data_IF_175733830697
#
_entry.id   IF_175733830697
#
_cell.length_a   1.000
_cell.length_b   1.000
_cell.length_c   1.000
_cell.angle_alpha   90.00
_cell.angle_beta   90.00
_cell.angle_gamma   90.00
#
_symmetry.space_group_name_H-M   'P 1'
#
loop_
_entity.id
_entity.type
_entity.pdbx_description
1 polymer ?
#
# COMPACT_ATOMS: atom_id res chain seq x y z
N UNK A 1 -24.90 19.35 -2.13
CA UNK A 1 -23.55 18.57 -0.78
C UNK A 1 -23.23 19.89 -0.20
N UNK A 2 -23.20 20.04 0.90
CA UNK A 2 -22.98 20.99 1.97
C UNK A 2 -21.54 20.91 2.67
N UNK A 3 -20.23 21.69 2.17
CA UNK A 3 -18.99 21.33 2.38
C UNK A 3 -19.09 22.34 4.26
N UNK A 4 -18.68 21.12 5.18
CA UNK A 4 -18.68 21.36 6.88
C UNK A 4 -17.55 21.41 6.88
N UNK A 5 -17.22 23.12 7.50
CA UNK A 5 -15.79 23.64 7.59
C UNK A 5 -15.41 22.98 8.67
N UNK A 6 -15.80 22.30 9.65
CA UNK A 6 -15.33 21.53 11.29
C UNK A 6 -14.79 20.58 10.74
N UNK A 7 -15.22 19.66 9.69
CA UNK A 7 -14.77 18.54 9.28
C UNK A 7 -13.43 18.49 7.95
N UNK A 8 -13.42 19.64 7.31
CA UNK A 8 -12.31 19.76 6.30
C UNK A 8 -11.41 20.49 6.95
N UNK A 9 -10.28 20.03 6.36
CA UNK A 9 -8.64 20.29 6.57
C UNK A 9 -8.00 20.66 5.34
N UNK A 10 -7.16 21.63 5.68
CA UNK A 10 -6.60 21.77 4.72
C UNK A 10 -4.97 21.67 4.91
N UNK A 11 -4.57 20.63 3.69
CA UNK A 11 -2.96 20.06 3.56
C UNK A 11 -2.23 21.03 2.71
N UNK A 12 -1.28 21.20 2.74
CA UNK A 12 -0.06 21.61 1.26
C UNK A 12 0.85 21.08 1.65
N UNK A 13 1.50 20.59 -0.15
CA UNK A 13 2.62 20.02 -0.13
C UNK A 13 4.04 20.74 -0.06
N UNK A 14 3.41 22.29 0.00
CA UNK A 14 4.37 23.26 -0.50
C UNK A 14 5.19 23.61 1.21
N UNK A 15 6.52 23.41 1.24
CA UNK A 15 7.51 24.23 2.28
C UNK A 15 7.52 25.64 2.06
N UNK A 16 7.37 26.38 1.16
CA UNK A 16 7.90 27.73 1.20
C UNK A 16 6.80 28.30 1.51
N UNK A 17 6.86 29.09 2.85
CA UNK A 17 5.93 30.25 3.71
C UNK A 17 4.79 31.16 3.39
N UNK A 18 4.15 30.38 2.26
CA UNK A 18 2.80 30.81 1.57
C UNK A 18 1.78 30.29 2.74
N UNK A 19 1.34 31.20 3.75
CA UNK A 19 -0.02 31.12 4.25
C UNK A 19 -0.97 30.99 3.30
N UNK A 20 -1.85 30.09 2.82
CA UNK A 20 -2.52 29.55 2.20
C UNK A 20 -3.79 29.61 3.09
N UNK A 21 -4.38 31.28 2.94
CA UNK A 21 -5.68 30.90 4.01
C UNK A 21 -6.80 30.46 3.33
N UNK A 22 -8.06 29.36 3.37
CA UNK A 22 -9.00 29.12 2.52
C UNK A 22 -9.79 29.06 3.71
N UNK A 23 -10.73 29.90 3.37
CA UNK A 23 -12.46 30.24 3.90
C UNK A 23 -13.61 29.36 3.55
N UNK A 24 -14.45 28.94 3.83
CA UNK A 24 -15.29 28.38 3.74
C UNK A 24 -16.59 28.76 4.84
N UNK A 25 -17.30 29.19 3.64
CA UNK A 25 -18.71 29.75 4.32
C UNK A 25 -18.13 30.64 5.69
N UNK A 26 -17.32 31.69 5.46
CA UNK A 26 -16.63 32.42 6.44
C UNK A 26 -16.07 32.26 7.56
N UNK A 27 -15.46 30.33 7.90
CA UNK A 27 -14.74 29.91 8.55
C UNK A 27 -13.16 29.80 7.98
N UNK A 28 -12.38 29.49 8.56
CA UNK A 28 -11.20 29.62 8.37
C UNK A 28 -10.91 28.74 8.28
N UNK A 29 -10.23 27.36 7.17
CA UNK A 29 -9.82 25.66 6.96
C UNK A 29 -8.42 25.95 8.55
N UNK A 30 -8.36 24.92 9.09
CA UNK A 30 -7.34 24.39 9.78
C UNK A 30 -6.14 23.78 8.83
N UNK A 31 -5.15 24.18 8.96
CA UNK A 31 -4.37 23.40 7.93
C UNK A 31 -3.60 22.56 8.99
N UNK A 32 -3.36 21.59 8.62
CA UNK A 32 -2.90 20.41 9.18
C UNK A 32 -1.43 19.71 8.20
N UNK A 33 -0.70 18.97 9.34
CA UNK A 33 0.85 18.52 8.43
C UNK A 33 0.15 16.95 8.34
N UNK A 34 -0.67 16.59 8.87
CA UNK A 34 -1.60 14.79 8.24
C UNK A 34 -3.10 14.45 9.12
N UNK A 35 -3.52 14.19 8.19
CA UNK A 35 -5.26 13.62 8.15
C UNK A 35 -5.29 12.62 8.26
N UNK A 36 -5.94 11.96 8.67
CA UNK A 36 -6.78 10.44 8.71
C UNK A 36 -8.16 10.40 8.25
N UNK A 37 -7.94 9.77 6.50
CA UNK A 37 -9.32 9.73 5.94
C UNK A 37 -9.36 8.56 5.96
N UNK A 38 -11.22 7.47 6.05
CA UNK A 38 -11.32 6.60 6.17
C UNK A 38 -10.50 5.33 6.61
N UNK A 39 -9.63 5.99 7.80
CA UNK A 39 -8.65 4.55 7.98
C UNK A 39 -7.62 4.61 7.77
N UNK A 40 -7.31 5.68 6.41
CA UNK A 40 -5.87 5.88 6.11
C UNK A 40 -5.38 7.38 6.65
N UNK A 41 -3.87 7.45 6.58
CA UNK A 41 -3.14 8.37 6.99
C UNK A 41 -2.24 8.61 6.28
N UNK A 42 -2.99 10.10 6.05
CA UNK A 42 -2.45 11.01 4.73
C UNK A 42 -1.44 12.11 5.37
N UNK A 43 0.06 12.14 4.59
CA UNK A 43 0.79 13.23 5.43
C UNK A 43 1.58 13.49 4.54
N UNK A 44 1.91 14.97 4.41
CA UNK A 44 2.93 15.87 3.65
C UNK A 44 4.73 14.49 3.33
N UNK A 45 5.28 14.21 4.50
CA UNK A 45 5.91 12.98 4.15
C UNK A 45 5.81 12.08 3.28
N UNK A 46 4.42 11.37 3.01
CA UNK A 46 4.26 10.63 1.67
C UNK A 46 3.77 9.92 2.62
N UNK A 47 3.90 8.34 1.63
CA UNK A 47 3.36 7.07 2.38
C UNK A 47 3.93 6.21 3.38
N UNK A 48 5.36 6.67 3.95
CA UNK A 48 6.26 6.13 4.72
C UNK A 48 5.57 5.87 6.21
N UNK A 49 4.89 7.26 7.15
CA UNK A 49 4.17 7.03 8.49
C UNK A 49 3.23 6.15 8.46
N UNK A 50 2.20 6.46 7.36
CA UNK A 50 1.12 5.72 7.36
C UNK A 50 1.55 3.50 6.90
N UNK A 51 2.45 3.08 6.39
CA UNK A 51 2.96 2.32 5.94
C UNK A 51 3.55 1.51 7.16
N UNK A 52 4.50 2.35 8.23
CA UNK A 52 4.19 1.97 9.70
C UNK A 52 3.73 1.49 10.80
N UNK A 53 2.90 2.59 10.37
CA UNK A 53 1.78 2.79 11.11
C UNK A 53 1.00 1.52 11.18
N UNK A 54 0.35 0.92 10.12
CA UNK A 54 -0.36 0.25 9.25
C UNK A 54 0.72 -1.30 9.95
N UNK A 55 1.78 -1.37 9.48
CA UNK A 55 2.90 -2.31 10.26
C UNK A 55 2.37 -2.65 11.63
N UNK A 56 2.69 -1.82 12.31
CA UNK A 56 2.58 -2.10 13.84
C UNK A 56 0.82 -2.16 14.22
N UNK A 57 0.32 -1.55 13.66
CA UNK A 57 -1.86 -2.47 13.88
C UNK A 57 -1.88 -3.99 13.24
N UNK A 58 -1.12 -3.98 12.54
CA UNK A 58 -0.87 -5.76 11.71
C UNK A 58 -0.36 -6.53 12.97
N UNK A 59 0.99 -6.04 13.16
CA UNK A 59 1.72 -7.08 14.43
C UNK A 59 0.78 -6.90 15.83
N UNK A 60 0.37 -5.97 16.06
CA UNK A 60 -0.69 -5.79 17.10
C UNK A 60 -1.84 -7.08 17.73
N UNK A 61 -2.20 -6.88 16.07
CA UNK A 61 -3.45 -7.84 15.42
C UNK A 61 -2.88 -9.62 15.19
N UNK A 62 -1.60 -9.77 15.45
CA UNK A 62 -0.67 -11.00 14.64
C UNK A 62 -0.74 -11.45 16.57
N UNK A 63 -0.47 -10.50 17.08
CA UNK A 63 0.20 -10.65 18.73
C UNK A 63 -1.22 -10.79 19.15
N UNK A 64 -2.42 -10.70 19.50
CA UNK A 64 -3.56 -10.47 19.80
C UNK A 64 -4.00 -12.26 19.72
N UNK A 65 -3.54 -12.33 18.62
CA UNK A 65 -4.00 -13.99 18.20
C UNK A 65 -3.30 -14.72 18.78
N UNK A 66 -2.38 -14.69 18.96
CA UNK A 66 -1.61 -15.64 19.83
C UNK A 66 -2.11 -17.11 20.58
N UNK A 67 -2.78 -16.79 21.36
CA UNK A 67 -3.41 -18.33 21.55
C UNK A 67 -3.26 -19.43 19.87
N UNK A 68 -4.52 -18.47 19.01
CA UNK A 68 -4.89 -19.45 18.04
C UNK A 68 -3.47 -19.89 17.32
N UNK A 69 -2.10 -19.23 17.57
CA UNK A 69 -1.17 -19.60 16.71
C UNK A 69 -0.51 -21.02 17.89
N UNK A 70 -0.47 -20.55 18.76
CA UNK A 70 -0.43 -21.94 19.70
C UNK A 70 -1.19 -22.93 19.67
N UNK A 71 -2.43 -22.71 19.47
CA UNK A 71 -3.04 -24.24 19.26
C UNK A 71 -2.63 -25.38 18.18
N UNK A 72 -2.25 -26.26 18.70
CA UNK A 72 -1.76 -27.47 17.97
C UNK A 72 -3.00 -28.64 17.39
N UNK A 73 -4.47 -28.09 17.54
CA UNK A 73 -5.10 -28.64 17.07
C UNK A 73 -6.44 -27.89 15.52
N UNK A 74 -5.27 -26.89 15.61
CA UNK A 74 -5.67 -26.03 14.53
C UNK A 74 -4.32 -26.43 13.48
N UNK A 75 -5.04 -26.69 12.00
CA UNK A 75 -4.11 -27.02 11.15
C UNK A 75 -3.48 -25.75 10.41
N UNK A 76 -1.93 -26.22 9.63
CA UNK A 76 -1.28 -24.85 9.19
C UNK A 76 -2.27 -24.29 8.56
N UNK A 77 -2.57 -25.17 7.21
CA UNK A 77 -3.36 -24.00 6.74
C UNK A 77 -4.31 -23.58 7.01
N UNK A 78 -4.98 -24.24 8.49
CA UNK A 78 -6.01 -22.61 8.71
C UNK A 78 -5.46 -21.76 9.40
N UNK A 79 -4.02 -21.45 10.09
CA UNK A 79 -3.60 -20.89 10.48
C UNK A 79 -3.71 -20.35 9.50
N UNK A 80 -2.66 -20.15 8.51
CA UNK A 80 -2.25 -19.40 7.37
C UNK A 80 -3.74 -18.44 6.66
N UNK A 81 -4.80 -19.38 5.84
CA UNK A 81 -5.99 -18.85 6.16
C UNK A 81 -6.58 -17.52 7.33
N UNK A 82 -6.39 -17.67 8.31
CA UNK A 82 -7.26 -16.64 9.23
C UNK A 82 -5.95 -15.54 9.30
N UNK A 83 -4.63 -15.67 9.03
CA UNK A 83 -3.38 -14.71 8.85
C UNK A 83 -4.10 -13.47 7.82
N UNK A 84 -4.25 -14.34 6.80
CA UNK A 84 -4.92 -13.30 5.35
C UNK A 84 -6.24 -13.10 5.53
N UNK A 85 -6.50 -13.47 6.32
CA UNK A 85 -8.19 -12.72 6.28
C UNK A 85 -8.41 -11.63 7.33
N UNK A 86 -7.95 -12.12 8.83
CA UNK A 86 -7.91 -11.66 9.50
C UNK A 86 -6.96 -10.32 10.34
N UNK A 87 -5.33 -10.99 10.08
CA UNK A 87 -4.27 -10.12 10.00
C UNK A 87 -3.62 -9.33 9.09
N UNK A 88 -4.04 -9.54 7.74
CA UNK A 88 -3.25 -9.24 6.57
C UNK A 88 -4.28 -8.38 5.83
N UNK A 89 -5.36 -8.24 5.80
CA UNK A 89 -6.65 -7.74 5.58
C UNK A 89 -6.19 -6.01 6.13
N UNK A 90 -5.87 -6.04 7.25
CA UNK A 90 -5.67 -4.86 8.16
C UNK A 90 -4.35 -4.02 7.54
N UNK A 91 -3.33 -4.65 6.93
CA UNK A 91 -2.21 -4.23 6.24
C UNK A 91 -2.37 -3.61 4.83
N UNK A 92 -3.43 -4.59 4.28
CA UNK A 92 -3.99 -3.94 3.28
C UNK A 92 -5.03 -3.30 2.09
N UNK A 93 -5.43 -2.39 3.91
CA UNK A 93 -5.96 -1.78 3.74
C UNK A 93 -5.36 -0.25 3.24
N UNK A 94 -6.25 0.49 2.36
CA UNK A 94 -5.92 1.44 1.39
C UNK A 94 -4.38 1.54 0.57
N UNK A 95 -3.72 0.15 0.87
CA UNK A 95 -2.39 -0.26 0.03
C UNK A 95 -2.28 0.10 -1.14
N UNK A 96 -3.26 0.76 -2.13
CA UNK A 96 -3.02 1.11 -3.45
C UNK A 96 -2.63 2.61 -3.50
N UNK A 97 -3.16 3.17 -2.30
CA UNK A 97 -2.26 4.81 -2.35
C UNK A 97 -1.03 4.81 -2.11
N UNK A 98 -0.42 3.46 -1.77
CA UNK A 98 1.27 4.19 -1.27
C UNK A 98 2.04 3.90 -2.59
N UNK A 99 3.07 4.66 -2.38
CA UNK A 99 4.86 4.91 -2.91
C UNK A 99 5.54 3.86 -2.49
N UNK A 100 5.76 2.99 -3.10
CA UNK A 100 6.98 2.04 -2.38
C UNK A 100 7.86 2.19 -2.87
N UNK A 101 9.18 2.51 -2.00
CA UNK A 101 10.49 2.65 -2.03
C UNK A 101 11.00 1.05 -1.32
N UNK A 102 11.77 1.04 -2.09
CA UNK A 102 13.34 -0.19 -1.95
C UNK A 102 13.20 -0.70 0.00
N UNK A 103 13.27 0.71 0.46
CA UNK A 103 13.18 0.19 1.86
C UNK A 103 11.89 -0.08 2.61
N UNK A 104 10.47 0.58 1.82
CA UNK A 104 9.66 -0.18 2.21
C UNK A 104 9.00 -1.35 1.99
N UNK A 105 9.56 -1.99 0.57
CA UNK A 105 9.51 -3.27 0.48
C UNK A 105 10.02 -4.46 1.28
N UNK A 106 11.00 -3.75 1.53
CA UNK A 106 11.83 -4.63 2.36
C UNK A 106 10.79 -4.88 3.70
N UNK A 107 10.03 -3.39 4.34
CA UNK A 107 9.61 -3.61 5.16
C UNK A 107 8.40 -4.48 5.49
N UNK A 108 7.84 -4.45 3.98
CA UNK A 108 6.57 -5.21 3.91
C UNK A 108 7.19 -6.95 4.12
N UNK A 109 8.09 -7.67 3.42
CA UNK A 109 8.56 -8.43 3.50
C UNK A 109 8.78 -8.78 4.73
N UNK A 110 9.55 -7.86 5.57
CA UNK A 110 9.81 -8.45 7.07
C UNK A 110 8.61 -8.65 7.66
N UNK A 111 7.32 -7.96 7.52
CA UNK A 111 6.34 -8.39 8.08
C UNK A 111 5.90 -9.56 7.81
N UNK A 112 5.90 -10.02 6.63
CA UNK A 112 5.05 -11.66 5.98
C UNK A 112 5.97 -12.45 6.60
N UNK A 113 7.41 -12.21 6.63
CA UNK A 113 7.93 -13.56 7.56
C UNK A 113 7.62 -13.52 8.64
N UNK A 114 7.10 -12.35 9.43
CA UNK A 114 7.49 -11.87 10.97
C UNK A 114 6.32 -13.04 10.99
N UNK A 115 5.07 -12.55 9.70
CA UNK A 115 3.48 -13.43 10.25
C UNK A 115 3.54 -15.43 9.98
N UNK A 116 4.89 -15.40 9.23
CA UNK A 116 4.58 -17.08 9.06
C UNK A 116 5.45 -17.28 10.12
N UNK A 117 6.54 -16.89 10.64
CA UNK A 117 7.42 -17.42 11.31
C UNK A 117 6.55 -17.42 13.15
N UNK A 118 6.03 -17.18 13.28
CA UNK A 118 5.02 -16.71 14.13
C UNK A 118 4.31 -17.85 13.98
N UNK A 119 3.23 -18.40 12.90
CA UNK A 119 3.00 -19.44 13.26
C UNK A 119 3.33 -20.72 12.89
N UNK A 120 4.59 -20.47 11.99
CA UNK A 120 5.38 -21.88 12.28
C UNK A 120 6.29 -22.17 13.51
N UNK A 121 5.78 -21.34 14.51
CA UNK A 121 6.96 -20.98 15.65
C UNK A 121 8.15 -21.40 15.37
N UNK A 122 8.86 -20.93 14.35
CA UNK A 122 10.47 -20.27 13.98
C UNK A 122 10.96 -19.23 15.03
N UNK A 123 11.73 -19.09 15.65
CA UNK A 123 12.50 -18.93 15.84
C UNK A 123 13.91 -18.13 15.75
N UNK A 124 14.40 -16.97 15.69
CA UNK A 124 15.55 -16.69 15.23
C UNK A 124 16.78 -17.51 15.64
N UNK A 125 16.89 -18.51 16.37
CA UNK A 125 17.71 -19.15 17.04
C UNK A 125 17.86 -20.90 16.17
N UNK A 126 16.79 -21.07 15.42
CA UNK A 126 16.32 -22.06 14.95
C UNK A 126 17.19 -21.70 13.19
N UNK A 127 18.13 -21.01 13.07
CA UNK A 127 18.78 -20.77 11.89
C UNK A 127 17.62 -20.76 10.72
N UNK A 128 16.66 -21.18 10.68
CA UNK A 128 15.58 -21.47 9.36
C UNK A 128 15.97 -19.89 8.17
N UNK A 129 16.12 -20.30 7.43
CA UNK A 129 16.40 -19.19 6.04
C UNK A 129 15.07 -19.21 5.37
N UNK A 130 14.55 -17.41 5.42
CA UNK A 130 13.01 -17.06 4.32
C UNK A 130 12.72 -17.97 3.19
N UNK A 131 13.81 -18.39 2.64
CA UNK A 131 13.19 -19.74 1.77
C UNK A 131 12.88 -20.40 2.35
N UNK A 132 13.03 -21.33 3.18
CA UNK A 132 12.77 -22.46 3.97
C UNK A 132 11.03 -21.85 4.43
N UNK A 133 11.09 -20.71 5.14
CA UNK A 133 10.00 -20.43 5.80
C UNK A 133 8.84 -20.80 5.06
N UNK A 134 8.91 -19.81 3.33
CA UNK A 134 8.21 -19.52 2.34
C UNK A 134 8.00 -21.22 1.59
N UNK A 135 8.67 -22.14 1.85
CA UNK A 135 8.76 -23.28 0.79
C UNK A 135 7.77 -24.01 1.60
N UNK A 136 7.73 -23.80 3.28
CA UNK A 136 6.75 -24.60 4.33
C UNK A 136 5.57 -24.01 4.22
N UNK A 137 5.43 -22.97 3.93
CA UNK A 137 3.90 -22.02 3.75
C UNK A 137 3.20 -22.07 2.47
N UNK A 138 4.13 -22.70 1.13
CA UNK A 138 3.46 -22.88 -0.20
C UNK A 138 3.23 -24.41 -0.18
N UNK A 139 4.05 -25.09 0.57
CA UNK A 139 3.11 -26.52 0.75
C UNK A 139 1.81 -26.64 0.94
N UNK A 140 1.59 -25.82 1.91
CA UNK A 140 0.02 -26.20 2.90
C UNK A 140 -0.95 -25.16 2.20
N UNK A 141 -0.42 -23.89 1.67
CA UNK A 141 -1.76 -23.28 0.86
C UNK A 141 -1.08 -22.71 -1.08
N UNK A 142 -0.15 -23.22 -1.40
CA UNK A 142 0.21 -22.40 -2.31
C UNK A 142 1.06 -20.88 -2.74
N UNK A 143 1.40 -20.56 -3.50
CA UNK A 143 2.17 -19.59 -3.79
C UNK A 143 1.48 -18.42 -2.83
N UNK A 144 2.28 -17.19 -2.23
CA UNK A 144 1.58 -16.52 -1.54
C UNK A 144 2.77 -15.33 -1.19
N UNK A 145 2.36 -14.07 -1.56
CA UNK A 145 3.34 -13.08 -1.16
C UNK A 145 2.40 -11.86 -1.05
N UNK A 146 2.56 -10.90 0.41
CA UNK A 146 2.27 -9.95 0.81
C UNK A 146 2.22 -8.69 -0.51
N UNK A 147 3.85 -8.39 -0.92
CA UNK A 147 4.45 -7.57 -1.43
C UNK A 147 3.61 -7.82 -3.22
N UNK A 148 3.37 -9.19 -3.44
CA UNK A 148 2.72 -8.87 -4.69
C UNK A 148 1.22 -8.87 -4.70
N UNK A 149 0.70 -8.95 -3.29
CA UNK A 149 -0.71 -8.42 -3.47
C UNK A 149 -1.11 -7.35 -3.72
N UNK A 150 -0.04 -6.37 -2.68
CA UNK A 150 0.06 -4.50 -2.66
C UNK A 150 0.20 -4.06 -4.25
N UNK A 151 1.17 -5.04 -5.03
CA UNK A 151 1.70 -4.85 -5.91
C UNK A 151 0.22 -4.96 -7.15
N UNK A 152 -0.27 -6.47 -7.07
CA UNK A 152 -1.44 -6.21 -8.30
C UNK A 152 -2.51 -5.48 -7.36
N UNK A 153 -2.96 -5.13 -6.31
CA UNK A 153 -3.87 -4.52 -5.90
C UNK A 153 -3.75 -2.71 -6.63
N UNK A 154 -2.71 -2.01 -6.46
CA UNK A 154 -2.20 -1.25 -7.04
C UNK A 154 -2.45 -1.07 -8.14
N UNK A 155 -1.93 -1.78 -9.02
CA UNK A 155 -1.96 -2.04 -10.54
C UNK A 155 -3.68 -2.33 -11.00
N UNK A 156 -4.59 -2.95 -10.79
CA UNK A 156 -5.70 -3.24 -10.60
C UNK A 156 -6.65 -1.86 -10.32
N UNK A 157 -6.03 -1.70 -9.49
CA UNK A 157 -6.86 0.03 -9.28
C UNK A 157 -6.71 1.49 -10.09
N UNK A 158 -4.89 1.17 -10.03
CA UNK A 158 -4.42 1.92 -11.43
C UNK A 158 -5.64 1.68 -12.84
N UNK A 159 -6.04 0.26 -13.77
CA UNK A 159 -6.64 0.23 -14.79
C UNK A 159 -8.22 0.44 -14.62
N UNK A 160 -8.66 0.31 -13.07
CA UNK A 160 -10.11 0.78 -13.00
C UNK A 160 -10.11 2.30 -13.21
N UNK A 161 -9.11 3.10 -12.36
CA UNK A 161 -9.28 4.68 -12.65
C UNK A 161 -9.37 5.22 -13.63
N UNK A 162 -8.24 4.51 -14.40
CA UNK A 162 -8.16 4.98 -15.84
C UNK A 162 -9.72 4.43 -16.48
N UNK A 163 -10.19 3.83 -16.82
CA UNK A 163 -11.41 3.70 -17.49
C UNK A 163 -12.74 4.63 -16.36
N UNK A 164 -12.60 5.27 -15.12
CA UNK A 164 -13.32 6.25 -15.23
C UNK A 164 -13.22 7.38 -15.55
N UNK A 165 -14.68 7.94 -15.60
CA UNK A 165 -14.93 9.61 -16.22
C UNK A 165 -14.88 10.40 -15.40
N UNK A 166 -14.20 11.01 -15.18
CA UNK A 166 -13.99 12.62 -14.00
C UNK A 166 -13.43 13.02 -13.57
N UNK A 167 -13.20 13.13 -12.45
CA UNK A 167 -12.20 14.36 -11.37
C UNK A 167 -10.83 13.18 -11.22
N UNK A 168 -11.27 11.72 -10.41
CA UNK A 168 -10.16 10.96 -10.44
C UNK A 168 -9.47 10.82 -11.45
N UNK A 169 -9.52 10.58 -12.96
CA UNK A 169 -8.40 10.35 -14.04
C UNK A 169 -7.83 11.53 -14.51
N UNK A 170 -8.62 12.82 -14.36
CA UNK A 170 -8.21 14.08 -13.96
C UNK A 170 -6.95 14.40 -13.08
N UNK A 171 -6.73 13.90 -11.80
CA UNK A 171 -5.98 14.23 -10.78
C UNK A 171 -4.92 13.15 -11.14
N UNK A 172 -5.04 11.95 -11.51
CA UNK A 172 -4.29 10.47 -11.97
C UNK A 172 -3.02 11.13 -13.02
N UNK A 173 -3.93 11.80 -13.92
CA UNK A 173 -3.21 12.49 -15.31
C UNK A 173 -2.89 14.10 -14.99
N UNK A 174 -3.41 14.58 -13.96
CA UNK A 174 -2.97 16.39 -14.11
C UNK A 174 -1.64 16.27 -13.70
N UNK A 175 -0.74 16.89 -14.41
CA UNK A 175 0.56 17.55 -14.23
C UNK A 175 0.19 18.89 -13.91
N UNK A 176 0.50 18.88 -12.53
CA UNK A 176 0.74 19.93 -12.05
C UNK A 176 2.62 20.63 -12.31
N UNK A 177 2.46 21.32 -12.90
CA UNK A 177 3.69 21.84 -13.32
C UNK A 177 4.23 22.91 -12.27
N UNK A 178 4.96 21.67 -11.31
CA UNK A 178 6.36 22.11 -10.83
C UNK A 178 7.10 22.32 -11.43
N UNK A 179 7.99 23.76 -10.72
CA UNK A 179 9.16 24.01 -11.22
C UNK A 179 10.17 23.12 -10.00
N UNK A 180 10.60 22.47 -10.90
CA UNK A 180 11.57 21.08 -10.56
C UNK A 180 12.83 21.94 -9.44
N UNK A 181 12.99 21.76 -8.42
CA UNK A 181 14.30 21.95 -7.50
C UNK A 181 15.42 21.11 -8.13
N UNK A 182 16.54 21.47 -7.75
CA UNK A 182 17.76 20.59 -8.31
C UNK A 182 18.20 19.31 -7.40
N UNK A 183 17.01 19.04 -6.09
CA UNK A 183 17.23 17.67 -5.43
C UNK A 183 16.88 16.57 -5.69
N UNK A 184 17.72 15.70 -5.60
CA UNK A 184 17.30 14.23 -5.77
C UNK A 184 16.02 14.06 -5.34
N UNK A 185 14.94 13.68 -7.02
CA UNK A 185 13.05 13.16 -6.57
C UNK A 185 12.88 12.46 -5.57
N UNK A 186 11.92 13.04 -5.02
CA UNK A 186 11.12 12.20 -4.57
C UNK A 186 10.46 10.79 -5.18
N UNK A 187 10.37 9.99 -4.89
CA UNK A 187 9.67 8.98 -6.23
C UNK A 187 8.31 9.29 -6.00
N UNK A 188 7.54 9.36 -6.99
CA UNK A 188 6.14 9.56 -7.43
C UNK A 188 5.22 8.40 -7.38
N UNK A 189 4.10 8.00 -7.44
CA UNK A 189 3.46 7.05 -7.11
C UNK A 189 3.22 6.45 -8.59
N UNK A 190 3.24 7.29 -10.00
CA UNK A 190 3.23 6.54 -10.91
C UNK A 190 4.52 5.53 -11.11
N UNK A 191 5.86 6.31 -10.76
CA UNK A 191 6.73 5.29 -10.69
C UNK A 191 6.91 4.28 -10.30
N UNK A 192 6.54 3.38 -9.45
CA UNK A 192 5.84 2.21 -8.86
C UNK A 192 5.20 1.90 -10.19
N UNK A 193 4.18 2.19 -11.07
CA UNK A 193 3.84 1.38 -11.98
C UNK A 193 4.33 1.66 -13.54
N UNK A 194 5.13 2.15 -13.49
CA UNK A 194 6.48 2.06 -14.93
C UNK A 194 7.35 1.20 -14.03
N UNK A 195 7.76 0.77 -12.92
CA UNK A 195 8.54 -0.04 -12.97
C UNK A 195 8.27 -1.26 -12.47
N UNK A 196 6.87 -1.69 -12.42
CA UNK A 196 5.98 -2.74 -12.64
C UNK A 196 6.22 -3.41 -13.55
N UNK A 197 5.87 -2.22 -14.56
CA UNK A 197 4.65 -2.78 -15.66
C UNK A 197 6.19 -2.48 -17.03
N UNK A 198 7.17 -1.90 -16.48
CA UNK A 198 8.04 -1.56 -17.49
C UNK A 198 7.62 -0.04 -18.55
N UNK A 199 6.41 0.04 -18.65
CA UNK A 199 5.58 0.80 -19.53
C UNK A 199 5.79 2.33 -19.27
N UNK A 200 6.07 3.00 -19.93
CA UNK A 200 5.79 4.71 -19.89
C UNK A 200 4.22 4.78 -19.32
N UNK A 201 4.32 6.19 -18.92
CA UNK A 201 2.53 6.75 -17.97
C UNK A 201 1.72 6.23 -19.59
N UNK A 202 2.26 7.35 -20.48
CA UNK A 202 0.86 7.11 -22.01
C UNK A 202 0.88 5.57 -22.68
N UNK A 203 2.09 5.10 -22.23
CA UNK A 203 2.14 3.66 -22.95
C UNK A 203 1.21 2.65 -22.24
N UNK A 204 1.16 2.68 -20.55
CA UNK A 204 0.50 2.28 -19.49
C UNK A 204 -0.99 2.24 -19.75
N UNK A 205 -1.86 3.77 -19.94
CA UNK A 205 -2.69 4.54 -20.31
C UNK A 205 -3.56 3.57 -21.70
N UNK A 206 -2.83 3.05 -22.47
CA UNK A 206 -3.26 2.45 -23.73
C UNK A 206 -3.26 0.87 -23.98
N UNK A 207 -2.75 0.77 -22.50
CA UNK A 207 -2.40 -0.88 -22.43
C UNK A 207 -3.50 -1.15 -21.78
N UNK A 208 -4.79 -0.55 -20.92
CA UNK A 208 -5.64 -0.43 -19.89
C UNK A 208 -6.61 -0.22 -20.72
N UNK A 209 -6.72 0.21 -21.80
CA UNK A 209 -7.87 0.61 -22.60
C UNK A 209 -8.64 -1.35 -23.00
N UNK A 210 -7.37 -1.80 -23.44
CA UNK A 210 -7.87 -3.35 -23.43
C UNK A 210 -7.69 -4.14 -22.48
N UNK A 211 -8.78 -4.28 -21.32
CA UNK A 211 -8.84 -4.82 -19.94
C UNK A 211 -8.28 -6.61 -20.00
N UNK A 212 -8.59 -7.01 -21.07
CA UNK A 212 -7.71 -8.76 -21.36
C UNK A 212 -6.25 -8.12 -21.44
N UNK A 213 -6.01 -7.55 -21.99
CA UNK A 213 -4.32 -7.24 -21.81
C UNK A 213 -3.63 -6.67 -20.89
N UNK A 214 -4.67 -5.94 -20.25
CA UNK A 214 -4.37 -5.22 -18.72
C UNK A 214 -3.85 -6.72 -17.58
N UNK A 215 -5.26 -7.24 -17.48
CA UNK A 215 -5.26 -8.16 -16.87
C UNK A 215 -4.02 -9.37 -16.73
N UNK A 216 -3.46 -9.54 -17.92
CA UNK A 216 -2.62 -10.65 -18.52
C UNK A 216 -1.29 -9.77 -17.63
N UNK A 217 -0.93 -9.11 -17.92
CA UNK A 217 0.18 -7.37 -17.80
C UNK A 217 0.37 -7.67 -16.06
N UNK A 218 -0.83 -7.08 -15.24
CA UNK A 218 -0.82 -7.27 -14.12
C UNK A 218 -0.56 -8.57 -13.27
N UNK A 219 -1.02 -9.57 -13.70
CA UNK A 219 -0.93 -11.08 -13.38
C UNK A 219 0.85 -11.34 -13.76
N UNK A 220 1.52 -11.07 -14.69
CA UNK A 220 2.88 -11.02 -15.04
C UNK A 220 4.05 -9.97 -14.24
N UNK A 221 3.13 -8.84 -13.96
CA UNK A 221 4.07 -8.05 -13.40
C UNK A 221 3.99 -7.98 -12.01
N UNK A 222 2.94 -8.81 -11.78
CA UNK A 222 2.94 -8.95 -10.07
C UNK A 222 3.79 -10.06 -9.24
N UNK A 223 4.29 -10.54 -9.87
CA UNK A 223 5.08 -11.92 -9.53
C UNK A 223 6.30 -11.22 -9.27
N UNK A 224 6.94 -11.24 -8.19
CA UNK A 224 8.36 -11.35 -7.91
C UNK A 224 9.48 -12.14 -8.41
N UNK A 225 10.73 -11.78 -8.84
CA UNK A 225 11.25 -12.86 -9.68
C UNK A 225 12.11 -13.28 -8.59
#
# INVERSE_FOLDING_TARGET
>A
MEIRADKTKLMTNNTSDISTEININGQKLETVTSFKYLGSFITDEGSKPEILSTVAQTTAALTRLKPVWNDRSISLSSKIQMVHSLVISIFLCACESWILTAELQRRIQALEMRCYCKILRISYKDHVTNGQVRAKVQQATGPHEDLTIVKRRKLQWYGHVSHSLGLAITILQGIVKEERRQRRQRKRWEDNIREWTGLEFAKSQRAVENRKKWRKLVAKSSVVP
#
